data_IF_911849286839
#
_entry.id   IF_911849286839
#
_cell.length_a   1.000
_cell.length_b   1.000
_cell.length_c   1.000
_cell.angle_alpha   90.00
_cell.angle_beta   90.00
_cell.angle_gamma   90.00
#
_symmetry.space_group_name_H-M   'P 1'
#
loop_
_entity.id
_entity.type
_entity.pdbx_description
1 polymer ?
#
# COMPACT_ATOMS: atom_id res chain seq x y z
N UNK A 1 0.79 6.55 -23.83
CA UNK A 1 0.35 7.05 -22.59
C UNK A 1 -0.04 6.36 -21.70
N UNK A 2 -0.03 7.00 -20.19
CA UNK A 2 -0.07 6.17 -18.90
C UNK A 2 -1.26 5.89 -18.68
N UNK A 3 -2.32 6.46 -19.65
CA UNK A 3 -3.84 5.99 -19.62
C UNK A 3 -3.78 5.06 -20.32
N UNK A 4 -3.42 4.28 -21.07
CA UNK A 4 -3.30 3.03 -21.82
C UNK A 4 -2.44 2.04 -21.19
N UNK A 5 -1.89 2.11 -20.26
CA UNK A 5 -1.42 1.17 -19.57
C UNK A 5 -1.84 -0.31 -19.51
N UNK A 6 -1.42 -1.60 -19.57
CA UNK A 6 -2.11 -2.85 -19.48
C UNK A 6 -0.74 -3.63 -18.79
N UNK A 7 -1.20 -4.64 -17.82
CA UNK A 7 -0.36 -5.16 -17.36
C UNK A 7 1.45 -5.85 -17.91
N UNK A 8 1.03 -5.60 -19.34
CA UNK A 8 1.96 -6.16 -20.07
C UNK A 8 2.98 -5.48 -20.04
N UNK A 9 2.66 -3.84 -19.93
CA UNK A 9 3.62 -2.82 -20.45
C UNK A 9 4.57 -2.73 -18.96
N UNK A 10 4.30 -2.71 -17.80
CA UNK A 10 4.77 -2.21 -16.42
C UNK A 10 6.23 -3.45 -16.60
N UNK A 11 7.32 -2.51 -16.50
CA UNK A 11 8.58 -2.80 -16.51
C UNK A 11 8.95 -3.51 -15.04
N UNK A 12 8.57 -2.27 -14.42
CA UNK A 12 9.40 -2.05 -12.80
C UNK A 12 7.86 -2.05 -12.01
N UNK A 13 8.48 -2.52 -10.94
CA UNK A 13 7.28 -1.99 -9.65
C UNK A 13 8.15 -1.35 -8.59
N UNK A 14 7.58 -0.27 -7.72
CA UNK A 14 8.47 -0.05 -6.56
C UNK A 14 7.26 0.44 -5.27
N UNK A 15 7.66 0.62 -4.29
CA UNK A 15 6.79 0.94 -2.90
C UNK A 15 7.66 1.67 -2.07
N UNK A 16 6.78 2.88 -1.92
CA UNK A 16 7.00 3.30 -0.32
C UNK A 16 5.94 3.10 0.70
N UNK A 17 6.24 3.95 1.97
CA UNK A 17 5.26 3.34 3.10
C UNK A 17 6.39 3.23 4.21
N UNK A 18 5.17 2.37 5.14
CA UNK A 18 5.71 2.12 6.57
C UNK A 18 6.11 0.36 6.73
N UNK A 19 5.97 0.00 7.50
CA UNK A 19 6.39 -1.34 8.20
C UNK A 19 5.28 -2.46 7.63
N UNK A 20 4.18 -2.34 7.16
CA UNK A 20 2.67 -2.60 6.21
C UNK A 20 3.58 -2.85 5.20
N UNK A 21 4.69 -2.00 4.15
CA UNK A 21 4.84 -2.10 2.84
C UNK A 21 6.05 -2.52 3.28
N UNK A 22 7.08 -2.46 4.26
CA UNK A 22 8.09 -3.19 4.76
C UNK A 22 8.37 -4.90 4.47
N UNK A 23 7.26 -5.15 5.37
CA UNK A 23 6.89 -6.54 5.90
C UNK A 23 7.15 -7.16 6.59
N UNK A 24 6.61 -6.08 7.78
CA UNK A 24 7.21 -6.64 9.31
C UNK A 24 6.51 -7.62 9.68
N UNK A 25 6.94 -8.60 10.13
CA UNK A 25 5.89 -9.86 10.95
C UNK A 25 4.96 -10.86 9.96
N UNK A 26 5.07 -10.75 8.13
CA UNK A 26 4.40 -11.39 7.80
C UNK A 26 4.54 -13.06 7.41
N UNK A 27 5.28 -13.40 7.95
CA UNK A 27 5.68 -15.01 8.05
C UNK A 27 6.04 -15.13 9.65
N UNK A 28 5.70 -13.96 10.34
CA UNK A 28 6.55 -14.47 11.93
C UNK A 28 5.22 -15.68 12.90
N UNK A 29 6.26 -16.29 13.33
CA UNK A 29 5.23 -17.77 14.14
C UNK A 29 5.31 -17.22 15.39
N UNK A 30 6.03 -16.22 16.31
CA UNK A 30 6.24 -15.46 17.24
C UNK A 30 6.20 -14.08 17.29
N UNK A 31 6.29 -13.35 18.37
CA UNK A 31 6.54 -11.84 18.85
C UNK A 31 8.06 -11.41 17.95
N UNK A 32 8.66 -12.02 18.32
CA UNK A 32 10.58 -11.86 18.22
C UNK A 32 10.38 -11.55 16.74
N UNK A 33 9.50 -13.05 15.84
CA UNK A 33 9.47 -12.59 14.18
C UNK A 33 8.66 -11.29 13.49
N UNK A 34 8.13 -10.88 14.97
CA UNK A 34 7.31 -9.45 14.01
C UNK A 34 8.44 -8.44 13.77
N UNK A 35 9.43 -8.14 13.96
CA UNK A 35 10.66 -7.12 14.03
C UNK A 35 10.75 -7.63 12.47
N UNK A 36 10.84 -9.07 12.71
CA UNK A 36 11.60 -9.06 10.78
C UNK A 36 10.92 -8.30 9.51
N UNK A 37 11.30 -8.09 8.54
CA UNK A 37 10.76 -7.25 7.58
C UNK A 37 11.28 -8.36 6.42
N UNK A 38 9.69 -8.87 6.09
CA UNK A 38 9.55 -10.42 5.01
C UNK A 38 9.39 -9.40 3.88
N UNK A 39 9.93 -8.14 3.16
CA UNK A 39 9.82 -7.74 2.19
C UNK A 39 9.71 -8.23 0.79
N UNK A 40 9.80 -9.79 0.57
CA UNK A 40 9.80 -10.36 -0.68
C UNK A 40 8.51 -11.40 -0.37
N UNK A 41 7.72 -10.79 0.60
CA UNK A 41 6.62 -10.91 0.55
C UNK A 41 5.44 -10.17 0.69
N UNK A 42 5.90 -8.66 0.72
CA UNK A 42 5.11 -7.58 0.47
C UNK A 42 4.00 -7.27 -0.53
N UNK A 43 2.66 -7.35 -0.33
CA UNK A 43 1.35 -7.15 -0.85
C UNK A 43 2.13 -6.79 -2.72
N UNK A 44 2.61 -5.04 -2.02
CA UNK A 44 2.68 -4.40 -3.29
C UNK A 44 3.41 -4.55 -4.19
N UNK A 45 4.86 -5.21 -3.49
CA UNK A 45 5.86 -5.12 -4.41
C UNK A 45 6.89 -6.26 -3.90
N UNK A 46 6.38 -6.96 -3.23
CA UNK A 46 7.29 -8.47 -2.88
C UNK A 46 7.56 -9.82 -4.40
N UNK A 47 8.69 -9.99 -4.04
CA UNK A 47 8.26 -10.85 -5.83
C UNK A 47 8.77 -12.77 -5.13
N UNK A 48 8.95 -12.92 -3.66
CA UNK A 48 9.35 -14.21 -3.38
C UNK A 48 8.36 -15.20 -3.69
N UNK A 49 8.86 -16.47 -4.41
CA UNK A 49 7.52 -17.24 -5.04
C UNK A 49 6.84 -17.28 -5.97
N UNK A 50 5.88 -17.47 -6.68
CA UNK A 50 5.42 -17.54 -7.49
C UNK A 50 3.41 -17.61 -7.29
N UNK A 51 2.50 -16.42 -8.24
CA UNK A 51 1.45 -17.15 -7.81
C UNK A 51 1.21 -18.30 -7.88
N UNK A 52 1.57 -19.22 -9.03
CA UNK A 52 1.40 -20.87 -9.11
C UNK A 52 1.71 -21.24 -7.49
N UNK A 53 2.78 -21.09 -6.80
CA UNK A 53 2.63 -21.54 -5.80
C UNK A 53 1.96 -20.96 -4.32
N UNK A 54 1.44 -20.32 -4.68
CA UNK A 54 0.11 -19.83 -3.77
C UNK A 54 0.70 -18.17 -2.98
N UNK A 55 2.09 -17.84 -3.40
CA UNK A 55 2.41 -16.33 -3.10
C UNK A 55 1.75 -15.43 -3.81
N UNK A 56 0.69 -14.51 -2.93
CA UNK A 56 0.16 -13.84 -3.73
C UNK A 56 0.19 -12.24 -3.46
N UNK A 57 1.65 -11.45 -4.05
CA UNK A 57 1.67 -9.93 -4.34
C UNK A 57 1.21 -9.65 -5.77
N UNK A 58 1.10 -8.02 -5.72
CA UNK A 58 1.04 -7.62 -7.34
C UNK A 58 2.22 -8.11 -8.32
N UNK A 59 3.29 -7.79 -7.80
CA UNK A 59 4.61 -8.64 -8.89
C UNK A 59 4.33 -10.06 -8.85
N UNK A 60 3.85 -10.77 -8.30
CA UNK A 60 3.70 -12.41 -8.75
C UNK A 60 2.53 -12.46 -9.72
N UNK A 61 1.43 -11.53 -9.58
CA UNK A 61 0.10 -11.17 -10.12
C UNK A 61 0.61 -10.88 -11.91
N UNK A 62 1.35 -9.31 -11.72
CA UNK A 62 2.34 -8.50 -13.17
C UNK A 62 2.95 -10.35 -13.85
N UNK A 63 4.03 -10.60 -12.74
CA UNK A 63 4.66 -11.46 -13.76
C UNK A 63 4.35 -12.67 -14.56
N UNK A 64 3.04 -12.85 -14.93
CA UNK A 64 2.12 -13.58 -15.96
C UNK A 64 1.50 -12.82 -16.75
N UNK A 65 1.70 -11.20 -16.71
CA UNK A 65 1.91 -10.84 -17.98
C UNK A 65 3.29 -10.05 -18.78
N UNK A 66 4.56 -9.77 -17.47
CA UNK A 66 5.44 -9.81 -17.98
C UNK A 66 6.86 -10.12 -17.31
N UNK A 67 6.61 -12.09 -17.30
CA UNK A 67 7.94 -12.06 -16.92
C UNK A 67 9.47 -11.54 -16.45
N UNK A 68 9.18 -10.79 -17.41
CA UNK A 68 10.74 -9.37 -17.39
C UNK A 68 10.46 -8.36 -16.15
N UNK A 69 9.58 -8.25 -15.22
CA UNK A 69 9.06 -7.44 -14.37
C UNK A 69 10.49 -7.06 -13.44
N UNK A 70 10.65 -6.54 -13.03
CA UNK A 70 12.00 -5.85 -11.97
C UNK A 70 11.77 -4.71 -10.55
N UNK A 71 12.52 -4.74 -10.29
CA UNK A 71 12.14 -3.76 -8.89
C UNK A 71 11.60 -4.06 -7.50
N UNK A 72 11.15 -5.41 -8.04
CA UNK A 72 10.26 -6.12 -7.22
C UNK A 72 11.46 -6.42 -5.61
N UNK A 73 11.09 -6.87 -4.23
CA UNK A 73 12.10 -7.12 -3.04
C UNK A 73 11.69 -8.88 -3.00
N UNK A 74 12.88 -9.37 -2.66
CA UNK A 74 13.32 -10.52 -2.14
C UNK A 74 13.77 -10.84 -0.64
N UNK A 75 13.20 -11.91 -0.39
CA UNK A 75 13.78 -12.34 1.22
C UNK A 75 12.89 -11.85 2.36
N UNK A 76 14.10 -11.19 3.02
CA UNK A 76 13.74 -10.66 4.44
C UNK A 76 14.97 -9.97 4.98
N UNK A 77 14.94 -8.95 5.92
CA UNK A 77 16.46 -7.62 5.76
C UNK A 77 15.74 -6.49 5.90
N UNK A 78 16.47 -5.27 5.93
CA UNK A 78 16.15 -3.88 6.07
C UNK A 78 16.06 -3.57 4.73
N UNK A 79 15.72 -1.76 4.74
CA UNK A 79 15.57 -1.01 3.35
C UNK A 79 16.95 -1.01 3.08
N UNK A 80 18.12 -1.41 3.38
CA UNK A 80 19.09 -1.12 2.62
C UNK A 80 19.76 -2.36 2.27
N UNK A 81 19.34 -3.28 2.38
CA UNK A 81 19.87 -4.79 2.52
C UNK A 81 19.48 -5.14 0.90
N UNK A 82 20.29 -5.43 0.07
CA UNK A 82 20.09 -6.46 -1.13
C UNK A 82 18.96 -6.63 -1.76
N UNK A 83 18.35 -7.27 -1.04
CA UNK A 83 16.90 -7.71 -1.20
C UNK A 83 15.63 -6.66 -1.31
N UNK A 84 15.93 -5.60 -0.83
CA UNK A 84 14.92 -4.53 -0.75
C UNK A 84 15.01 -3.89 -1.86
N UNK A 85 15.90 -3.71 -3.32
CA UNK A 85 15.62 -3.32 -4.47
C UNK A 85 15.05 -2.25 -4.19
N UNK A 86 13.66 -1.84 -5.07
CA UNK A 86 12.66 -0.58 -5.05
C UNK A 86 11.79 -0.75 -4.24
N UNK A 87 11.70 -1.38 -3.16
CA UNK A 87 10.56 -1.05 -1.55
C UNK A 87 11.58 -0.29 -0.60
N UNK A 88 11.12 1.20 -0.37
CA UNK A 88 12.05 1.78 0.24
C UNK A 88 11.28 2.38 1.27
N UNK A 89 10.21 1.14 1.85
CA UNK A 89 9.29 1.78 2.92
C UNK A 89 10.30 1.49 4.34
N UNK A 90 10.11 2.08 5.11
CA UNK A 90 10.55 1.86 6.34
C UNK A 90 9.73 1.71 7.46
N UNK A 91 9.84 0.68 8.57
CA UNK A 91 9.06 0.83 9.94
C UNK A 91 8.96 1.82 10.53
N UNK A 92 7.54 2.36 11.42
CA UNK A 92 8.00 3.13 11.99
C UNK A 92 7.74 4.98 11.20
N UNK A 93 7.99 4.39 10.03
CA UNK A 93 7.47 6.33 9.13
C UNK A 93 6.37 6.69 8.84
N UNK A 94 6.46 8.24 9.04
CA UNK A 94 5.24 8.72 8.91
C UNK A 94 4.95 9.58 7.41
N UNK A 95 3.83 10.06 7.42
CA UNK A 95 3.74 10.83 5.93
C UNK A 95 5.04 11.71 5.78
N UNK A 96 5.38 12.40 7.00
CA UNK A 96 6.67 13.12 7.10
C UNK A 96 7.74 12.73 6.42
N UNK A 97 8.13 11.64 6.22
CA UNK A 97 9.33 10.89 5.78
C UNK A 97 9.02 10.03 4.41
N UNK A 98 7.78 10.55 3.38
CA UNK A 98 7.67 10.16 2.05
C UNK A 98 8.49 11.21 0.95
N UNK A 99 8.60 12.18 1.40
CA UNK A 99 9.50 13.68 0.41
C UNK A 99 10.98 12.42 0.12
N UNK A 100 11.54 12.05 1.44
CA UNK A 100 12.72 11.50 1.49
C UNK A 100 12.66 9.99 0.94
N UNK A 101 11.80 9.41 1.21
CA UNK A 101 11.64 7.98 0.59
C UNK A 101 11.26 8.05 -1.17
N UNK A 102 10.67 8.96 -1.81
CA UNK A 102 10.64 9.50 -2.88
C UNK A 102 12.21 9.95 -3.56
N UNK A 103 12.85 10.73 -2.95
CA UNK A 103 14.30 11.38 -3.42
C UNK A 103 14.58 9.53 -3.48
N UNK A 104 14.87 8.66 -2.82
CA UNK A 104 15.37 7.45 -2.52
C UNK A 104 15.27 6.80 -3.28
N UNK A 105 13.72 6.43 -3.92
CA UNK A 105 12.99 5.77 -4.69
C UNK A 105 13.87 6.07 -5.95
N UNK A 106 13.84 7.46 -6.74
CA UNK A 106 14.09 7.89 -7.49
C UNK A 106 15.96 7.46 -7.89
N UNK A 107 16.87 7.62 -7.03
CA UNK A 107 18.13 7.44 -7.18
C UNK A 107 18.29 5.82 -6.99
N UNK A 108 17.65 5.00 -6.46
CA UNK A 108 17.41 3.69 -6.56
C UNK A 108 16.95 3.17 -8.27
N UNK A 109 15.99 3.93 -8.59
CA UNK A 109 15.52 3.51 -9.77
C UNK A 109 16.70 3.83 -10.78
N UNK A 110 17.07 4.84 -10.87
CA UNK A 110 18.50 5.27 -11.78
C UNK A 110 19.92 4.70 -11.70
N UNK A 111 20.23 3.73 -10.30
CA UNK A 111 21.34 3.26 -10.72
C UNK A 111 20.70 1.78 -10.29
N UNK A 112 19.78 0.75 -11.01
CA UNK A 112 19.26 -0.18 -10.58
C UNK A 112 19.83 -1.14 -11.96
N UNK A 113 20.46 -2.21 -11.98
CA UNK A 113 20.95 -2.43 -13.89
C UNK A 113 19.89 -3.31 -14.24
N UNK A 114 19.74 -3.12 -15.48
CA UNK A 114 18.99 -2.84 -16.24
C UNK A 114 17.42 -2.57 -16.34
N UNK A 115 17.29 -1.38 -15.85
CA UNK A 115 16.11 -0.58 -15.45
C UNK A 115 16.63 0.35 -16.38
N UNK A 116 15.83 0.84 -17.67
CA UNK A 116 15.91 1.69 -18.45
C UNK A 116 14.88 2.88 -17.67
N UNK A 117 15.93 4.30 -16.82
CA UNK A 117 15.09 4.93 -16.24
C UNK A 117 14.24 5.74 -16.94
N UNK A 118 14.42 6.40 -18.28
CA UNK A 118 13.41 7.05 -19.46
C UNK A 118 12.46 6.08 -19.69
N UNK A 119 12.65 5.00 -19.93
CA UNK A 119 11.77 4.28 -21.40
C UNK A 119 11.19 2.59 -20.55
N UNK A 120 11.41 2.32 -19.45
CA UNK A 120 11.08 1.90 -18.41
C UNK A 120 9.42 1.79 -17.68
N UNK A 121 8.32 1.42 -18.08
CA UNK A 121 6.99 1.70 -17.35
C UNK A 121 7.11 1.40 -16.02
N UNK A 122 6.99 2.60 -15.17
CA UNK A 122 6.84 1.61 -13.60
C UNK A 122 5.67 1.86 -13.18
N UNK A 123 5.42 1.07 -12.02
CA UNK A 123 4.12 0.90 -11.28
C UNK A 123 4.75 1.29 -9.62
N UNK A 124 4.47 2.22 -8.81
CA UNK A 124 4.70 2.70 -7.75
C UNK A 124 3.73 2.90 -7.19
N UNK A 125 3.73 2.02 -5.54
CA UNK A 125 2.60 2.04 -4.60
C UNK A 125 3.18 3.02 -3.32
N UNK A 126 2.00 3.91 -2.97
CA UNK A 126 2.22 4.52 -1.86
C UNK A 126 1.28 4.42 -1.11
N UNK A 127 1.79 3.85 0.51
CA UNK A 127 0.97 3.37 1.12
C UNK A 127 1.58 4.18 2.71
N UNK A 128 0.83 5.07 3.46
CA UNK A 128 1.17 5.44 4.78
C UNK A 128 0.16 5.97 5.28
N UNK A 129 0.35 6.46 6.39
CA UNK A 129 -0.40 7.01 7.53
C UNK A 129 -0.64 6.32 9.03
N UNK A 130 -0.55 4.85 8.95
CA UNK A 130 -0.97 4.60 9.90
C UNK A 130 -0.18 4.98 11.32
N UNK A 131 1.01 5.09 11.42
CA UNK A 131 1.88 5.76 12.41
C UNK A 131 1.23 6.95 12.95
N UNK A 132 1.21 7.85 11.67
CA UNK A 132 0.74 9.26 12.12
C UNK A 132 -1.31 9.05 12.63
N UNK A 133 -1.35 8.34 12.51
CA UNK A 133 -2.71 7.98 13.14
C UNK A 133 -2.81 7.33 14.37
N UNK A 134 -1.76 6.80 14.39
CA UNK A 134 -1.38 6.07 15.88
C UNK A 134 -0.75 7.26 17.26
N UNK A 135 -0.25 7.65 16.35
CA UNK A 135 0.74 9.08 17.41
C UNK A 135 -0.23 10.04 17.09
N UNK A 136 -1.41 10.30 16.76
CA UNK A 136 -2.23 11.50 16.13
C UNK A 136 -2.34 12.08 17.58
N UNK A 137 -3.09 11.97 18.64
CA UNK A 137 -3.43 12.10 20.32
C UNK A 137 -2.08 12.90 20.91
N UNK A 138 -0.48 12.50 20.66
CA UNK A 138 0.64 12.93 21.01
C UNK A 138 1.13 14.40 20.62
N UNK A 139 0.53 14.54 18.99
CA UNK A 139 1.12 15.93 17.93
C UNK A 139 -0.47 15.88 17.42
N UNK A 140 -1.08 16.90 17.80
CA UNK A 140 -2.43 16.72 16.45
C UNK A 140 -1.73 17.95 15.77
N UNK A 141 -1.25 18.61 15.87
CA UNK A 141 -0.80 19.86 15.36
C UNK A 141 0.77 19.15 13.72
N UNK A 142 1.36 18.15 14.37
CA UNK A 142 1.95 17.11 13.89
C UNK A 142 1.81 16.51 12.76
N UNK A 143 0.22 15.73 13.17
CA UNK A 143 -0.19 14.68 12.46
C UNK A 143 -1.49 14.97 12.17
N UNK A 144 -2.11 16.29 11.84
CA UNK A 144 -2.99 16.77 11.23
C UNK A 144 -2.94 16.90 9.74
N UNK A 145 -4.68 16.85 8.92
CA UNK A 145 -4.62 16.04 8.12
C UNK A 145 -3.88 17.22 7.14
N UNK A 146 -4.04 18.24 7.58
CA UNK A 146 -3.47 19.40 6.05
C UNK A 146 -1.97 19.06 6.27
N UNK A 147 -1.53 18.42 7.24
CA UNK A 147 0.25 18.63 7.22
C UNK A 147 0.55 16.89 6.97
N UNK A 148 -0.28 16.11 6.83
CA UNK A 148 -0.28 14.49 6.39
C UNK A 148 -0.93 14.55 4.74
N UNK A 149 -1.67 15.64 4.01
CA UNK A 149 -1.64 15.25 2.91
C UNK A 149 -0.46 16.46 1.85
N UNK A 150 -0.04 17.28 2.43
CA UNK A 150 1.32 18.42 2.23
C UNK A 150 2.08 17.42 1.93
N UNK A 151 2.43 16.60 2.91
CA UNK A 151 3.61 15.46 2.95
C UNK A 151 3.91 14.33 1.47
N UNK A 152 2.16 13.81 1.77
CA UNK A 152 2.03 13.54 0.44
C UNK A 152 2.29 13.77 -0.61
N UNK A 153 1.73 15.19 -1.05
CA UNK A 153 1.63 15.82 -2.07
C UNK A 153 3.17 16.62 -2.22
N UNK A 154 3.98 16.51 -1.75
CA UNK A 154 5.53 17.32 -1.57
C UNK A 154 6.20 15.65 -2.10
N UNK A 155 5.85 14.26 -1.85
CA UNK A 155 6.12 12.91 -2.24
C UNK A 155 6.20 12.97 -3.65
N UNK A 156 4.39 13.05 -4.29
CA UNK A 156 4.05 13.27 -5.24
C UNK A 156 4.66 14.05 -6.56
N UNK A 157 4.63 15.17 -5.65
CA UNK A 157 5.30 16.75 -6.75
C UNK A 157 7.03 16.09 -7.09
N UNK A 158 7.47 15.93 -6.38
CA UNK A 158 8.79 15.30 -6.63
C UNK A 158 9.00 13.98 -7.52
N UNK A 159 7.91 13.05 -7.27
CA UNK A 159 7.64 12.05 -8.27
C UNK A 159 6.94 12.28 -9.60
N UNK A 160 6.60 13.35 -9.86
CA UNK A 160 6.01 13.62 -10.86
C UNK A 160 6.93 14.78 -11.72
N UNK A 161 8.00 15.13 -10.71
CA UNK A 161 8.66 16.54 -11.47
C UNK A 161 10.14 15.32 -12.05
N UNK A 162 10.64 14.17 -11.57
CA UNK A 162 11.72 13.92 -11.95
C UNK A 162 11.26 11.97 -12.64
N UNK A 163 10.08 11.58 -12.17
CA UNK A 163 9.92 9.70 -12.61
C UNK A 163 9.28 10.17 -13.74
N UNK A 164 10.01 9.82 -14.95
CA UNK A 164 8.97 9.60 -16.18
C UNK A 164 8.39 8.36 -16.37
N UNK A 165 7.39 7.91 -17.34
CA UNK A 165 6.68 7.10 -17.55
C UNK A 165 6.48 5.80 -16.08
N UNK A 166 5.38 6.83 -14.97
CA UNK A 166 5.12 5.84 -13.73
C UNK A 166 3.41 5.84 -14.16
N UNK A 167 3.17 5.57 -13.15
CA UNK A 167 1.90 5.26 -12.84
C UNK A 167 2.10 4.90 -11.49
N UNK A 168 1.27 5.85 -10.54
CA UNK A 168 1.63 6.06 -8.51
C UNK A 168 -0.45 5.09 -8.59
N UNK A 169 0.16 4.09 -7.25
CA UNK A 169 -1.04 3.52 -6.82
C UNK A 169 -0.84 4.56 -5.55
N UNK A 170 -1.98 5.69 -5.18
CA UNK A 170 -2.16 6.20 -4.23
C UNK A 170 -2.72 5.29 -3.27
N UNK A 171 -2.84 4.62 -2.63
CA UNK A 171 -3.84 3.63 -1.33
C UNK A 171 -4.09 4.57 -0.42
N UNK A 172 -5.60 4.52 0.07
CA UNK A 172 -5.75 5.01 1.31
C UNK A 172 -5.57 4.20 2.58
N UNK A 173 -5.36 5.30 3.60
CA UNK A 173 -4.92 4.59 4.72
C UNK A 173 -6.44 3.87 5.65
N UNK A 174 -6.46 2.71 6.03
CA UNK A 174 -7.44 2.70 6.87
C UNK A 174 -8.38 3.44 8.39
N UNK A 175 -9.18 3.39 8.65
CA UNK A 175 -9.26 3.70 10.22
C UNK A 175 -8.84 2.81 11.31
N UNK A 176 -7.27 3.13 11.62
CA UNK A 176 -6.24 1.84 12.64
C UNK A 176 -7.23 1.67 13.77
N UNK A 177 -8.47 2.39 14.26
CA UNK A 177 -8.88 1.90 15.71
C UNK A 177 -9.71 1.12 15.92
N UNK A 178 -10.33 -0.07 14.73
CA UNK A 178 -10.65 -1.03 15.04
C UNK A 178 -9.45 -1.93 15.38
N UNK A 179 -8.43 -2.03 14.79
CA UNK A 179 -7.24 -3.24 14.35
C UNK A 179 -6.46 -2.88 16.01
N UNK A 180 -6.27 -1.64 16.16
CA UNK A 180 -6.25 -1.26 17.55
C UNK A 180 -7.03 -2.07 19.12
N UNK A 181 -8.27 -1.62 18.57
CA UNK A 181 -9.05 -2.42 19.32
C UNK A 181 -9.08 -4.03 19.70
N UNK A 182 -8.32 -4.79 19.33
CA UNK A 182 -7.29 -6.20 18.79
C UNK A 182 -6.91 -6.71 20.07
N UNK A 183 -8.03 -7.25 20.84
CA UNK A 183 -7.07 -7.89 22.31
C UNK A 183 -7.12 -9.50 22.22
N UNK A 184 -6.13 -9.99 21.80
CA UNK A 184 -6.17 -11.21 22.02
C UNK A 184 -4.97 -11.84 23.02
N UNK A 185 -5.07 -12.07 23.93
CA UNK A 185 -4.02 -12.38 25.06
C UNK A 185 -3.06 -11.35 25.32
N UNK A 186 -2.23 -11.64 25.76
CA UNK A 186 -0.91 -10.57 26.76
C UNK A 186 -0.34 -10.03 25.53
N UNK A 187 0.17 -10.71 24.93
CA UNK A 187 1.08 -9.83 23.49
C UNK A 187 0.58 -8.94 22.75
N UNK A 188 -0.89 -9.02 22.53
CA UNK A 188 -1.58 -8.24 21.07
C UNK A 188 -2.34 -7.22 22.08
N UNK A 189 -2.50 -7.10 23.19
CA UNK A 189 -2.67 -6.05 23.95
C UNK A 189 -1.49 -5.23 24.53
N UNK A 190 -0.46 -5.51 24.74
CA UNK A 190 1.12 -4.57 24.86
C UNK A 190 1.30 -4.35 23.80
N UNK A 191 1.54 -5.27 22.39
CA UNK A 191 1.80 -4.67 21.33
C UNK A 191 1.32 -3.32 20.61
N UNK A 192 0.18 -3.38 21.04
CA UNK A 192 -1.06 -2.68 20.01
C UNK A 192 -1.13 -1.47 20.93
N UNK A 193 -0.40 -1.25 22.69
CA UNK A 193 -0.93 -0.59 23.31
C UNK A 193 0.32 0.95 23.57
N UNK A 194 1.66 -0.35 22.61
CA UNK A 194 2.88 0.87 22.16
C UNK A 194 3.17 0.88 20.93
N UNK A 195 2.65 0.35 19.88
CA UNK A 195 2.69 0.33 18.52
C UNK A 195 1.29 1.68 17.83
N UNK A 196 0.22 1.33 18.79
CA UNK A 196 -0.98 2.55 18.68
C UNK A 196 -1.75 2.68 19.66
N UNK A 197 -1.09 3.86 20.19
CA UNK A 197 -1.54 3.94 22.04
C UNK A 197 -2.88 5.51 21.52
N UNK A 198 -3.13 5.84 20.78
CA UNK A 198 -4.11 6.98 20.64
C UNK A 198 -5.35 5.84 20.03
N UNK A 199 -5.16 5.04 19.38
CA UNK A 199 -5.58 4.34 18.40
C UNK A 199 -6.46 3.10 19.44
N UNK A 200 -5.80 2.96 20.85
CA UNK A 200 -6.29 2.25 21.80
C UNK A 200 -7.09 3.25 23.18
N UNK A 201 -6.92 4.09 23.08
CA UNK A 201 -7.29 5.03 24.40
C UNK A 201 -8.57 5.42 23.93
N UNK A 202 -9.86 5.15 24.76
CA UNK A 202 -10.92 5.00 24.71
C UNK A 202 -10.91 7.22 25.12
N UNK A 203 -10.21 7.90 25.09
CA UNK A 203 -10.46 9.55 25.58
C UNK A 203 -10.32 10.05 23.77
N UNK A 204 -9.26 9.49 23.08
CA UNK A 204 -8.64 9.39 21.86
C UNK A 204 -9.06 8.99 20.58
N UNK A 205 -9.59 7.58 20.79
CA UNK A 205 -10.75 7.00 19.22
C UNK A 205 -11.58 7.65 18.67
N UNK A 206 -12.52 8.74 19.01
CA UNK A 206 -13.18 9.18 18.31
C UNK A 206 -12.57 10.13 17.66
N UNK A 207 -11.25 10.50 18.37
CA UNK A 207 -10.79 11.28 17.38
C UNK A 207 -9.61 11.20 16.43
N UNK A 208 -9.17 9.92 16.44
CA UNK A 208 -8.41 8.96 15.69
C UNK A 208 -9.17 8.68 14.38
N UNK A 209 -10.10 8.60 14.89
CA UNK A 209 -11.16 7.91 13.47
C UNK A 209 -11.96 9.00 12.86
N UNK A 210 -11.82 10.14 13.34
CA UNK A 210 -12.47 11.31 12.66
C UNK A 210 -10.71 12.23 11.84
N UNK A 211 -9.90 12.22 12.45
CA UNK A 211 -8.59 12.10 11.85
C UNK A 211 -8.06 11.05 10.34
N UNK A 212 -8.62 9.88 10.56
CA UNK A 212 -8.95 8.54 9.62
C UNK A 212 -9.92 9.33 8.15
N UNK A 213 -11.32 9.75 8.40
CA UNK A 213 -12.05 10.40 7.32
C UNK A 213 -11.26 11.41 6.92
N UNK A 214 -10.26 12.38 7.58
CA UNK A 214 -9.88 13.86 7.36
C UNK A 214 -9.25 13.50 6.45
N UNK A 215 -8.22 12.60 6.58
CA UNK A 215 -6.73 12.12 5.85
C UNK A 215 -7.34 11.52 4.04
N UNK A 216 -8.85 10.36 4.57
CA UNK A 216 -9.14 10.08 3.65
C UNK A 216 -10.11 11.12 2.21
N UNK A 217 -10.47 12.10 3.01
CA UNK A 217 -11.11 12.82 2.34
C UNK A 217 -9.98 13.97 1.62
N UNK A 218 -9.05 14.58 2.19
CA UNK A 218 -8.35 15.21 1.51
C UNK A 218 -6.85 14.71 0.83
N UNK A 219 -7.25 12.71 0.69
CA UNK A 219 -6.10 12.38 0.03
C UNK A 219 -7.15 12.17 -1.39
N UNK A 220 -8.42 12.49 -1.38
CA UNK A 220 -9.53 11.93 -2.69
C UNK A 220 -9.63 13.81 -2.92
N UNK A 221 -9.28 14.39 -2.26
CA UNK A 221 -9.20 16.05 -3.43
C UNK A 221 -8.04 16.32 -4.07
N UNK A 222 -7.07 15.28 -3.62
CA UNK A 222 -5.77 15.75 -4.03
C UNK A 222 -5.83 15.35 -5.37
N UNK A 223 -6.21 14.27 -5.42
CA UNK A 223 -6.36 12.95 -6.70
C UNK A 223 -7.53 13.88 -7.97
N UNK A 224 -8.43 14.28 -7.29
CA UNK A 224 -9.61 14.87 -8.11
C UNK A 224 -9.23 15.99 -8.56
N UNK A 225 -8.14 16.87 -8.40
CA UNK A 225 -7.92 18.27 -8.56
C UNK A 225 -6.85 17.89 -9.55
N UNK A 226 -6.91 16.84 -10.01
CA UNK A 226 -6.01 16.21 -11.42
C UNK A 226 -4.38 17.13 -11.43
N UNK A 227 -3.83 17.39 -10.42
CA UNK A 227 -2.38 17.92 -10.62
C UNK A 227 -1.60 17.14 -11.06
N UNK A 228 -1.95 15.97 -11.26
CA UNK A 228 -0.78 14.70 -11.74
C UNK A 228 -1.23 14.05 -12.83
N UNK A 229 -2.21 15.03 -13.75
CA UNK A 229 -2.67 14.44 -15.49
C UNK A 229 -2.01 15.79 -16.19
N UNK A 230 -1.33 16.37 -15.70
CA UNK A 230 -0.72 17.22 -16.91
C UNK A 230 0.71 16.69 -17.72
N UNK A 231 0.88 15.23 -17.54
CA UNK A 231 1.44 14.93 -18.86
C UNK A 231 1.04 13.23 -19.06
N UNK A 232 1.34 13.17 -20.68
CA UNK A 232 0.56 11.39 -20.65
C UNK A 232 1.78 10.56 -20.30
N UNK A 233 2.58 10.84 -19.35
CA UNK A 233 3.41 9.55 -19.21
C UNK A 233 3.79 9.49 -17.54
N UNK A 234 2.67 10.13 -17.14
CA UNK A 234 2.60 10.26 -15.54
C UNK A 234 1.00 10.19 -15.11
N UNK A 235 0.69 9.94 -13.98
CA UNK A 235 -0.36 9.95 -12.98
C UNK A 235 -0.55 9.50 -11.87
N UNK A 236 -1.56 9.68 -10.98
CA UNK A 236 -1.72 9.29 -9.94
C UNK A 236 -2.95 8.91 -9.56
N UNK A 237 -3.43 7.57 -9.25
CA UNK A 237 -4.87 6.73 -9.25
C UNK A 237 -4.95 6.18 -7.73
N UNK A 238 -6.09 6.75 -6.79
CA UNK A 238 -6.47 6.86 -5.63
C UNK A 238 -6.72 4.84 -5.95
N UNK A 239 -6.25 4.45 -4.08
CA UNK A 239 -6.79 3.18 -4.24
C UNK A 239 -7.44 2.67 -3.68
N UNK A 240 -8.87 2.89 -3.43
CA UNK A 240 -9.11 3.16 -1.99
C UNK A 240 -9.40 1.72 -1.03
N UNK A 241 -9.39 0.65 -1.79
CA UNK A 241 -9.19 -0.85 -0.71
C UNK A 241 -9.62 -0.71 0.72
N UNK A 242 -8.86 0.24 1.05
CA UNK A 242 -8.31 -0.04 2.58
C UNK A 242 -9.77 1.41 3.54
N UNK A 243 -10.22 2.04 2.53
CA UNK A 243 -11.54 3.10 3.11
C UNK A 243 -12.21 2.47 4.15
N UNK A 244 -13.05 1.51 4.03
CA UNK A 244 -13.74 1.20 4.35
C UNK A 244 -13.59 -0.33 5.34
N UNK A 245 -12.29 -0.49 5.51
CA UNK A 245 -11.59 -2.05 6.04
C UNK A 245 -11.75 -2.41 7.32
N UNK A 246 -12.47 -3.32 7.99
CA UNK A 246 -12.79 -3.42 9.46
C UNK A 246 -11.59 -5.59 9.57
N UNK A 247 -11.13 -5.55 10.37
CA UNK A 247 -10.89 -6.82 10.77
C UNK A 247 -11.79 -7.97 10.04
N UNK A 248 -12.26 -8.85 9.25
CA UNK A 248 -12.80 -10.18 9.15
C UNK A 248 -13.35 -10.49 10.28
N UNK A 249 -14.38 -11.15 10.02
CA UNK A 249 -14.81 -11.83 10.91
C UNK A 249 -14.34 -13.51 11.08
N UNK A 250 -14.31 -14.07 12.36
CA UNK A 250 -14.08 -16.11 11.86
C UNK A 250 -15.73 -16.48 11.45
N UNK A 251 -15.35 -17.47 9.98
CA UNK A 251 -16.83 -17.20 9.74
C UNK A 251 -18.27 -18.00 10.83
N UNK A 252 -19.14 -17.80 10.59
CA UNK A 252 -20.14 -17.66 11.07
C UNK A 252 -19.80 -17.18 13.05
N UNK A 253 -19.06 -16.34 13.27
CA UNK A 253 -19.20 -15.47 14.82
C UNK A 253 -19.04 -14.10 14.54
N UNK A 254 -19.01 -13.38 15.64
CA UNK A 254 -19.04 -12.69 15.76
C UNK A 254 -17.47 -12.06 16.08
N UNK A 255 -16.58 -12.56 16.44
CA UNK A 255 -15.02 -12.52 16.61
C UNK A 255 -13.84 -12.08 15.13
N UNK A 256 -13.17 -11.08 15.76
CA UNK A 256 -12.32 -11.36 14.42
C UNK A 256 -11.44 -12.64 14.00
N UNK A 257 -10.89 -12.66 12.76
CA UNK A 257 -10.23 -13.42 12.35
C UNK A 257 -8.73 -13.32 12.33
N UNK A 258 -7.89 -13.40 13.59
CA UNK A 258 -6.67 -13.14 13.60
C UNK A 258 -5.88 -13.78 12.60
N UNK A 259 -6.18 -14.87 11.89
CA UNK A 259 -5.28 -15.20 11.10
C UNK A 259 -4.93 -14.24 9.82
N UNK A 260 -5.58 -13.25 9.93
CA UNK A 260 -5.27 -11.98 8.81
C UNK A 260 -3.84 -11.13 9.17
N UNK A 261 -3.51 -11.56 10.67
CA UNK A 261 -2.82 -10.36 11.62
C UNK A 261 -1.59 -11.50 12.48
N UNK A 262 -0.18 -11.12 12.01
CA UNK A 262 0.84 -11.29 12.75
C UNK A 262 0.78 -11.78 14.07
N UNK A 263 1.43 -11.77 14.60
CA UNK A 263 1.29 -12.16 16.61
C UNK A 263 1.45 -11.38 17.23
N UNK A 264 1.48 -10.14 16.74
CA UNK A 264 1.49 -8.67 17.10
C UNK A 264 -0.05 -8.47 17.31
N UNK A 265 -0.92 -8.77 16.42
CA UNK A 265 -2.05 -8.31 16.36
C UNK A 265 -2.50 -7.13 15.32
N UNK A 266 -1.47 -6.93 14.55
CA UNK A 266 -1.03 -5.24 14.27
C UNK A 266 -1.16 -5.29 12.79
N UNK A 267 0.42 -5.44 12.58
CA UNK A 267 0.64 -6.14 10.98
C UNK A 267 -0.09 -7.00 9.95
N UNK A 268 0.07 -7.19 9.48
CA UNK A 268 -0.39 -8.25 8.51
C UNK A 268 0.28 -9.48 8.32
N UNK A 269 -0.76 -10.42 8.43
CA UNK A 269 0.05 -11.79 7.82
C UNK A 269 0.22 -12.25 6.58
N UNK A 270 0.48 -13.77 6.10
CA UNK A 270 0.89 -13.76 4.92
C UNK A 270 -0.85 -13.26 4.41
N UNK A 271 -2.02 -14.55 4.68
CA UNK A 271 -3.05 -14.24 4.59
C UNK A 271 -4.12 -12.63 4.36
N UNK A 272 -3.37 -11.23 5.64
CA UNK A 272 -3.62 -10.07 4.94
C UNK A 272 -2.85 -9.80 3.99
N UNK A 273 -1.62 -9.96 3.93
CA UNK A 273 -0.91 -9.31 2.58
C UNK A 273 -1.37 -9.65 1.00
N UNK A 274 -1.92 -10.73 1.05
CA UNK A 274 -2.61 -11.78 0.47
C UNK A 274 -3.91 -11.13 -0.19
N UNK A 275 -4.64 -10.72 0.62
CA UNK A 275 -5.98 -9.96 0.83
C UNK A 275 -5.80 -8.68 -0.10
N UNK A 276 -4.46 -7.56 0.57
CA UNK A 276 -4.32 -6.56 0.22
C UNK A 276 -3.90 -6.43 -1.25
N UNK A 277 -2.67 -7.78 -1.65
CA UNK A 277 -2.43 -7.50 -2.91
C UNK A 277 -3.47 -7.72 -3.61
N UNK A 278 -4.51 -8.51 -3.64
CA UNK A 278 -5.73 -9.07 -4.90
C UNK A 278 -6.34 -7.96 -4.97
N UNK A 279 -6.37 -6.93 -3.60
CA UNK A 279 -7.58 -5.95 -3.36
C UNK A 279 -7.24 -4.73 -4.17
N UNK A 280 -5.41 -4.46 -4.31
CA UNK A 280 -5.03 -3.45 -5.25
C UNK A 280 -5.29 -4.03 -6.80
N UNK A 281 -4.90 -5.53 -7.08
CA UNK A 281 -4.84 -5.63 -8.49
C UNK A 281 -6.63 -5.63 -8.65
N UNK A 282 -7.53 -5.58 -8.17
CA UNK A 282 -8.87 -5.83 -8.81
C UNK A 282 -9.41 -3.97 -8.82
N UNK A 283 -8.80 -3.17 -7.69
CA UNK A 283 -8.88 -1.83 -7.92
C UNK A 283 -8.12 -1.16 -9.15
N UNK A 284 -6.94 -1.61 -9.61
CA UNK A 284 -6.25 -1.20 -10.37
C UNK A 284 -6.96 -1.28 -11.79
N UNK A 285 -8.61 -2.61 -12.03
CA UNK A 285 -8.82 -2.81 -12.96
C UNK A 285 -10.31 -2.00 -12.79
N UNK A 286 -10.66 -1.60 -11.94
CA UNK A 286 -12.11 -1.19 -11.10
C UNK A 286 -11.90 0.36 -11.90
N UNK A 287 -13.33 0.93 -12.55
CA UNK A 287 -13.31 2.33 -13.08
C UNK A 287 -13.42 3.17 -11.71
N UNK A 288 -12.86 4.12 -11.80
CA UNK A 288 -12.30 5.26 -11.09
C UNK A 288 -14.15 5.60 -9.65
N UNK A 289 -14.87 5.38 -10.89
CA UNK A 289 -16.07 5.99 -10.15
C UNK A 289 -16.76 4.68 -9.19
N UNK A 290 -16.72 3.50 -9.50
CA UNK A 290 -17.03 2.24 -8.89
C UNK A 290 -15.54 1.05 -8.21
N UNK A 291 -14.71 2.14 -7.75
CA UNK A 291 -13.35 0.80 -7.17
C UNK A 291 -14.40 0.14 -5.58
N UNK A 292 -13.84 -0.66 -5.52
CA UNK A 292 -14.50 -1.52 -4.03
C UNK A 292 -13.56 -0.24 -2.82
N UNK A 293 -14.31 -0.12 -2.07
CA UNK A 293 -13.54 0.41 -0.66
C UNK A 293 -12.82 -0.42 0.63
N UNK A 294 -13.38 -2.00 0.30
CA UNK A 294 -13.12 -2.68 1.21
C UNK A 294 -11.84 -4.31 0.59
N UNK A 295 -11.50 -4.91 1.49
CA UNK A 295 -10.78 -5.95 1.37
C UNK A 295 -11.53 -6.80 0.19
N UNK A 296 -10.85 -7.22 -0.64
CA UNK A 296 -11.42 -8.70 -1.06
C UNK A 296 -11.16 -9.97 -0.52
N UNK A 297 -12.21 -10.42 -0.04
CA UNK A 297 -12.25 -11.76 0.68
C UNK A 297 -13.08 -12.88 -0.06
N UNK A 298 -12.17 -13.91 -0.94
CA UNK A 298 -12.84 -14.80 -1.48
C UNK A 298 -13.94 -14.35 -2.56
N UNK A 299 -13.59 -13.06 -3.08
CA UNK A 299 -13.86 -12.64 -4.60
C UNK A 299 -12.86 -13.53 -6.07
N UNK A 300 -13.28 -13.06 -6.64
CA UNK A 300 -12.12 -13.61 -8.11
C UNK A 300 -11.43 -12.30 -8.45
N UNK A 301 -10.23 -12.73 -9.06
CA UNK A 301 -9.41 -11.84 -9.86
C UNK A 301 -10.14 -11.36 -11.28
N UNK A 302 -10.26 -9.96 -10.94
CA UNK A 302 -10.26 -9.16 -12.43
C UNK A 302 -9.58 -9.63 -13.40
N UNK A 303 -10.52 -9.62 -14.72
CA UNK A 303 -9.06 -10.09 -16.28
C UNK A 303 -9.41 -8.78 -17.27
N UNK A 304 -8.16 -8.09 -17.08
CA UNK A 304 -7.84 -7.69 -18.13
C UNK A 304 -8.70 -7.25 -19.49
N UNK A 305 -9.13 -8.38 -19.88
CA UNK A 305 -9.52 -8.75 -20.80
C UNK A 305 -10.93 -8.82 -20.71
N UNK A 306 -12.01 -8.84 -19.59
CA UNK A 306 -12.93 -8.75 -19.59
C UNK A 306 -13.95 -7.57 -19.42
N UNK A 307 -14.53 -7.51 -20.68
CA UNK A 307 -15.62 -6.31 -20.63
C UNK A 307 -16.42 -5.73 -19.55
N UNK A 308 -16.39 -6.60 -18.30
CA UNK A 308 -17.01 -6.69 -17.34
C UNK A 308 -16.17 -4.84 -16.57
N UNK A 309 -14.92 -4.76 -16.58
CA UNK A 309 -14.31 -4.03 -16.33
C UNK A 309 -14.99 -1.97 -16.22
N UNK A 310 -14.96 -2.29 -17.94
CA UNK A 310 -15.28 -0.85 -18.00
C UNK A 310 -14.23 -0.26 -18.52
N UNK A 311 -13.02 -1.07 -18.55
CA UNK A 311 -11.68 -0.08 -18.81
C UNK A 311 -10.87 -0.58 -20.34
N UNK A 312 -11.14 -2.15 -20.76
CA UNK A 312 -11.10 -2.79 -21.21
C UNK A 312 -9.44 -3.38 -20.62
N UNK A 313 -8.44 -3.57 -21.77
CA UNK A 313 -7.26 -4.21 -21.13
C UNK A 313 -6.50 -3.27 -20.11
N UNK A 314 -6.88 -1.98 -20.23
CA UNK A 314 -5.99 -0.68 -19.24
C UNK A 314 -6.13 -0.23 -18.18
N UNK A 315 -5.26 -0.45 -17.34
CA UNK A 315 -5.52 0.38 -15.35
C UNK A 315 -6.54 1.70 -15.62
N UNK A 316 -7.38 1.16 -14.97
CA UNK A 316 -8.38 2.53 -14.90
C UNK A 316 -7.66 3.90 -14.57
N UNK A 317 -7.81 4.83 -15.14
CA UNK A 317 -7.52 6.45 -14.57
C UNK A 317 -8.17 7.31 -14.73
N UNK A 318 -8.22 7.99 -14.76
CA UNK A 318 -9.58 9.41 -14.74
C UNK A 318 -9.62 9.70 -16.19
N UNK A 319 -9.15 9.26 -17.00
CA UNK A 319 -8.98 9.93 -18.54
C UNK A 319 -9.56 8.29 -19.09
N UNK A 320 -9.11 7.40 -18.96
CA UNK A 320 -10.02 6.29 -19.53
C UNK A 320 -11.07 5.34 -18.71
N UNK A 321 -11.65 5.69 -17.60
CA UNK A 321 -12.81 5.24 -16.70
C UNK A 321 -13.63 6.11 -16.23
N UNK A 322 -14.31 6.86 -16.84
CA UNK A 322 -15.67 7.60 -16.25
C UNK A 322 -16.85 6.86 -15.64
#
# INVERSE_FOLDING_TARGET
SVHKLTPWDINVVAAMGDSLTAGNGISASSWVGVLTEYRGKSWSVGGDGSLDEGVVTLPNILKKFNPNLKGYSLNFGDRNGAGANLNVADPGHTSHDMPDQARMLIERIKSMPGVSFLNDWKMVTLFIGGNDLCDYCNDHARYSADNYINNIKTALDILHAELPRTFVNLVEIFDVTPVAALSHGFFCSFVTSYACQCGKDPAAVAEVRQAALDYQFETEVLVASERYNTRDDFTVVLQPFFRTTVPPNEQGTSSPDLSYFSPDCFHFSEKGQYAAAHSLWNNLLEPISRKDEAWYINEPYLCPNTHATGTGPYFATSKNSA
#
